data_IF_727158538657
#
_entry.id   IF_727158538657
#
_cell.length_a   1.000
_cell.length_b   1.000
_cell.length_c   1.000
_cell.angle_alpha   90.00
_cell.angle_beta   90.00
_cell.angle_gamma   90.00
#
_symmetry.space_group_name_H-M   'P 1'
#
loop_
_entity.id
_entity.type
_entity.pdbx_description
1 polymer ?
#
# COMPACT_ATOMS: atom_id res chain seq x y z
N UNK A 1 3.80 -1.52 -9.75
CA UNK A 1 2.72 -0.84 -10.70
C UNK A 1 1.89 -1.63 -11.00
N UNK A 2 0.16 -1.27 -11.24
CA UNK A 2 -0.63 -2.15 -11.67
C UNK A 2 -2.10 -1.61 -11.65
N UNK A 3 -3.52 -2.24 -11.70
CA UNK A 3 -4.18 -1.88 -11.28
C UNK A 3 -4.66 -1.95 -9.76
N UNK A 4 -5.74 -1.50 -8.99
CA UNK A 4 -5.97 -1.84 -7.22
C UNK A 4 -6.35 -3.44 -7.50
N UNK A 5 -5.87 -3.93 -6.05
CA UNK A 5 -6.47 -5.16 -5.90
C UNK A 5 -5.19 -6.50 -6.89
N UNK A 6 -4.32 -5.98 -7.47
CA UNK A 6 -3.20 -7.06 -7.63
C UNK A 6 -2.15 -7.20 -7.08
N UNK A 7 -2.36 -6.98 -6.02
CA UNK A 7 -1.26 -7.61 -4.95
C UNK A 7 -0.34 -6.89 -4.55
N UNK A 8 0.36 -5.62 -4.67
CA UNK A 8 1.10 -4.83 -4.83
C UNK A 8 1.78 -3.98 -3.39
N UNK A 9 0.78 -4.14 -2.41
CA UNK A 9 1.25 -3.77 -0.90
C UNK A 9 1.44 -5.16 -0.14
N UNK A 10 0.56 -6.17 -0.93
CA UNK A 10 1.05 -7.63 -0.35
C UNK A 10 2.33 -8.24 -0.77
N UNK A 11 3.03 -7.99 -2.23
CA UNK A 11 4.27 -8.42 -2.69
C UNK A 11 5.26 -7.68 -1.88
N UNK A 12 5.28 -6.32 -1.92
CA UNK A 12 6.09 -5.44 -1.17
C UNK A 12 6.18 -5.48 0.04
N UNK A 13 5.08 -6.21 0.79
CA UNK A 13 5.39 -6.48 2.52
C UNK A 13 6.39 -8.03 2.19
N UNK A 14 5.88 -8.72 1.26
CA UNK A 14 6.61 -9.95 0.99
C UNK A 14 7.68 -9.80 0.74
N UNK A 15 8.27 -8.44 0.30
CA UNK A 15 9.75 -8.65 -0.75
C UNK A 15 10.62 -7.83 0.59
N UNK A 16 9.93 -6.96 1.64
CA UNK A 16 10.72 -6.47 2.96
C UNK A 16 10.87 -7.31 3.90
N UNK A 17 9.86 -8.19 4.11
CA UNK A 17 9.73 -9.60 4.90
C UNK A 17 9.01 -8.92 6.24
N UNK A 18 8.41 -7.43 6.41
CA UNK A 18 7.55 -7.07 7.49
C UNK A 18 6.60 -6.44 6.42
N UNK A 19 5.40 -6.06 7.56
CA UNK A 19 4.33 -5.34 7.43
C UNK A 19 4.56 -4.17 7.09
N UNK A 20 4.78 -2.93 6.60
CA UNK A 20 5.30 -1.55 6.03
C UNK A 20 3.52 -0.86 5.36
N UNK A 21 3.05 -1.68 4.47
CA UNK A 21 2.13 -1.39 3.72
C UNK A 21 0.74 -1.93 4.25
N UNK A 22 -0.28 -1.33 4.37
CA UNK A 22 -1.63 -2.25 4.43
C UNK A 22 -2.41 -2.74 3.07
N UNK A 23 -3.17 -3.52 3.68
CA UNK A 23 -3.78 -4.65 2.75
C UNK A 23 -5.01 -4.28 3.24
N UNK A 24 -6.13 -4.35 1.65
CA UNK A 24 -7.53 -4.40 2.12
C UNK A 24 -7.78 -4.69 1.00
N UNK A 25 -9.14 -5.47 0.63
CA UNK A 25 -9.74 -5.79 -0.63
C UNK A 25 -10.68 -4.81 -1.22
N UNK A 26 -10.22 -3.68 -0.87
CA UNK A 26 -11.13 -2.28 -1.18
C UNK A 26 -9.83 -1.85 -2.14
N UNK A 27 -10.09 -0.67 -3.52
CA UNK A 27 -9.74 0.19 -4.36
C UNK A 27 -8.99 1.27 -3.46
N UNK A 28 -8.10 1.57 -3.70
CA UNK A 28 -7.34 2.90 -3.24
C UNK A 28 -6.68 2.77 -2.02
N UNK A 29 -6.45 1.43 -1.62
CA UNK A 29 -5.80 1.23 -0.36
C UNK A 29 -4.69 1.63 0.18
N UNK A 30 -3.62 1.93 -0.81
CA UNK A 30 -2.56 2.53 -0.79
C UNK A 30 -2.83 4.21 -1.21
N UNK A 31 -2.35 5.29 -0.38
CA UNK A 31 -2.68 6.39 -0.06
C UNK A 31 -1.27 7.23 -0.52
N UNK A 32 -0.53 6.92 0.18
CA UNK A 32 0.73 7.54 0.20
C UNK A 32 1.66 6.71 -0.74
N UNK A 33 3.51 7.23 -1.22
CA UNK A 33 4.05 6.22 -1.47
C UNK A 33 4.86 5.74 -0.40
N UNK A 34 4.70 4.90 -0.18
CA UNK A 34 5.53 3.86 0.87
C UNK A 34 6.99 2.90 0.65
N UNK A 35 7.86 3.45 1.11
CA UNK A 35 9.12 2.86 0.75
C UNK A 35 9.62 2.02 1.61
N UNK A 36 9.86 0.34 0.83
CA UNK A 36 9.98 -0.70 1.93
C UNK A 36 11.78 -0.80 1.36
N UNK A 37 12.42 -1.32 2.61
CA UNK A 37 13.93 -1.17 2.02
C UNK A 37 13.95 -2.87 2.43
N UNK A 38 14.94 -3.27 1.38
CA UNK A 38 15.35 -4.92 1.46
C UNK A 38 16.49 -5.34 1.11
N UNK A 39 17.72 -5.55 2.04
CA UNK A 39 18.85 -5.50 2.29
C UNK A 39 19.07 -7.19 2.04
N UNK A 40 20.09 -7.17 0.49
CA UNK A 40 20.95 -8.26 0.45
C UNK A 40 22.03 -8.62 0.51
N UNK A 41 22.67 -9.36 0.56
CA UNK A 41 24.44 -9.23 0.59
C UNK A 41 25.24 -7.88 -0.46
N UNK A 42 24.53 -8.38 -1.38
CA UNK A 42 25.18 -7.27 -2.40
C UNK A 42 24.83 -6.17 -3.01
N UNK A 43 23.34 -5.97 -2.82
CA UNK A 43 22.06 -4.78 -2.94
C UNK A 43 21.51 -4.46 -1.95
N UNK A 44 20.71 -3.37 -1.93
CA UNK A 44 20.05 -2.57 -1.29
C UNK A 44 18.43 -2.36 -2.58
N UNK A 45 17.79 -2.87 -2.06
CA UNK A 45 16.50 -2.66 -2.99
C UNK A 45 15.76 -1.15 -2.24
N UNK A 46 15.17 -0.23 -2.66
CA UNK A 46 14.44 0.26 -2.37
C UNK A 46 12.63 0.36 -3.38
N UNK A 47 11.98 -0.27 -2.41
CA UNK A 47 10.70 -0.89 -3.43
C UNK A 47 9.96 0.35 -2.75
N UNK A 48 9.06 0.68 -3.92
CA UNK A 48 8.40 2.13 -3.53
C UNK A 48 6.79 1.14 -3.88
N UNK A 49 5.96 1.12 -3.23
CA UNK A 49 4.67 0.79 -3.22
C UNK A 49 4.07 1.93 -3.30
N UNK A 50 3.06 2.08 -4.15
CA UNK A 50 2.15 3.71 -5.03
C UNK A 50 1.06 3.50 -5.01
N UNK A 51 0.11 4.20 -4.58
CA UNK A 51 -1.60 4.18 -4.83
C UNK A 51 -1.70 3.66 -6.50
N UNK A 52 -2.88 2.96 -6.46
CA UNK A 52 -2.89 2.47 -7.58
C UNK A 52 -3.76 3.89 -8.96
N UNK A 53 -3.01 3.70 -10.35
CA UNK A 53 -3.43 4.82 -11.08
C UNK A 53 -5.06 4.68 -11.42
N UNK A 54 -5.94 5.12 -11.44
CA UNK A 54 -7.35 5.57 -11.68
C UNK A 54 -7.78 7.04 -12.57
N UNK A 55 -8.48 7.16 -12.96
CA UNK A 55 -9.79 8.65 -13.50
C UNK A 55 -9.59 9.35 -11.96
N UNK A 56 -9.00 10.50 -11.72
CA UNK A 56 -9.47 11.03 -10.28
C UNK A 56 -10.60 11.98 -10.75
N UNK A 57 -11.47 11.39 -9.40
CA UNK A 57 -12.37 12.28 -9.48
C UNK A 57 -12.54 13.51 -7.95
N UNK A 58 -11.92 13.37 -7.43
CA UNK A 58 -11.37 14.64 -6.32
C UNK A 58 -10.00 14.71 -6.41
N UNK A 59 -9.66 15.79 -5.37
CA UNK A 59 -8.41 16.84 -5.61
C UNK A 59 -7.44 16.08 -4.71
N UNK A 60 -7.82 14.44 -3.78
CA UNK A 60 -7.27 13.60 -3.76
C UNK A 60 -6.77 12.68 -4.76
N UNK A 61 -7.75 12.48 -5.34
CA UNK A 61 -6.99 11.60 -6.19
C UNK A 61 -6.07 12.32 -7.57
N UNK A 62 -6.03 12.93 -7.61
CA UNK A 62 -5.16 14.39 -8.51
C UNK A 62 -3.76 14.13 -8.04
N UNK A 63 -3.80 14.21 -6.60
CA UNK A 63 -2.67 14.63 -6.04
C UNK A 63 -1.72 12.96 -6.04
N UNK A 64 -2.42 11.95 -5.38
CA UNK A 64 -2.23 10.41 -5.15
C UNK A 64 -1.46 9.96 -6.98
N UNK A 65 -2.28 10.38 -7.88
CA UNK A 65 -1.68 10.40 -9.59
C UNK A 65 -0.47 11.55 -9.90
N UNK A 66 -0.12 12.32 -9.20
CA UNK A 66 1.02 13.36 -9.51
C UNK A 66 2.19 12.71 -8.38
N UNK A 67 1.71 11.86 -7.12
CA UNK A 67 2.81 11.38 -6.37
C UNK A 67 3.36 10.00 -6.98
N UNK A 68 2.18 9.75 -7.41
CA UNK A 68 2.77 8.00 -8.68
C UNK A 68 3.80 8.67 -10.06
N UNK A 69 3.71 9.86 -10.91
CA UNK A 69 4.01 10.26 -11.52
C UNK A 69 5.31 10.75 -11.54
N UNK A 70 5.60 11.06 -9.98
CA UNK A 70 7.13 11.73 -9.87
C UNK A 70 7.67 10.49 -9.32
N UNK A 71 7.10 9.76 -8.95
CA UNK A 71 7.87 8.36 -8.62
C UNK A 71 8.19 7.51 -9.32
N UNK A 72 7.85 7.91 -10.59
CA UNK A 72 8.36 6.98 -12.18
C UNK A 72 9.32 8.07 -12.93
N UNK A 73 10.03 8.93 -12.61
CA UNK A 73 11.19 9.46 -13.07
C UNK A 73 12.45 9.11 -11.97
N UNK A 74 12.06 8.82 -10.94
CA UNK A 74 13.04 8.78 -10.08
C UNK A 74 13.35 6.98 -9.74
N UNK A 75 12.82 6.09 -10.26
CA UNK A 75 12.81 4.39 -10.04
C UNK A 75 13.77 4.23 -11.34
N UNK A 76 14.95 3.00 -10.69
CA UNK A 76 15.65 2.40 -11.92
C UNK A 76 14.58 1.01 -12.60
N UNK A 77 13.85 0.86 -11.88
CA UNK A 77 12.80 -0.86 -12.48
C UNK A 77 11.60 -0.26 -12.33
N UNK A 78 10.37 -0.39 -13.37
CA UNK A 78 8.98 -0.63 -13.02
C UNK A 78 8.72 -2.29 -12.87
N UNK A 79 8.21 -2.50 -11.91
CA UNK A 79 7.20 -3.98 -12.02
C UNK A 79 5.83 -3.57 -12.09
N UNK A 80 5.88 -4.29 -13.40
CA UNK A 80 4.03 -4.16 -13.57
C UNK A 80 3.35 -5.62 -12.90
N UNK A 81 2.59 -5.52 -12.41
CA UNK A 81 1.63 -6.48 -11.71
C UNK A 81 0.59 -6.67 -11.81
N UNK A 82 0.32 -7.94 -12.55
CA UNK A 82 -0.97 -8.19 -13.08
C UNK A 82 -1.36 -10.01 -12.55
N UNK A 83 -2.31 -9.65 -12.11
CA UNK A 83 -2.98 -10.88 -11.29
C UNK A 83 -3.15 -12.49 -12.25
N UNK A 84 -2.57 -13.33 -12.11
CA UNK A 84 -2.78 -14.55 -12.50
C UNK A 84 -4.50 -15.38 -12.96
N UNK A 85 -5.17 -14.56 -11.84
CA UNK A 85 -6.16 -15.57 -11.72
C UNK A 85 -7.43 -14.50 -12.56
N UNK A 86 -6.90 -13.15 -13.34
CA UNK A 86 -7.34 -12.45 -14.34
C UNK A 86 -7.32 -12.32 -15.53
N UNK A 87 -8.26 -12.05 -16.37
CA UNK A 87 -7.84 -11.35 -17.72
C UNK A 87 -6.97 -9.95 -17.74
N UNK A 88 -5.70 -9.78 -18.40
CA UNK A 88 -5.63 -8.46 -19.40
C UNK A 88 -6.99 -8.06 -19.73
N UNK A 89 -6.95 -6.94 -18.95
CA UNK A 89 -7.99 -5.33 -19.26
C UNK A 89 -7.34 -4.61 -20.17
N UNK A 90 -8.63 -3.40 -20.43
CA UNK A 90 -7.96 -2.29 -20.76
C UNK A 90 -7.52 -1.40 -20.02
N UNK A 91 -7.62 -1.56 -18.69
CA UNK A 91 -7.11 -1.07 -17.28
C UNK A 91 -5.29 -1.21 -17.68
N UNK A 92 -5.32 -2.58 -17.41
CA UNK A 92 -3.61 -3.12 -17.61
C UNK A 92 -3.00 -2.58 -18.99
N UNK A 93 -3.62 -2.16 -19.77
CA UNK A 93 -2.96 -1.52 -21.05
C UNK A 93 -2.84 -0.62 -20.94
N UNK A 94 -3.85 0.35 -20.59
CA UNK A 94 -3.76 1.67 -20.10
C UNK A 94 -2.36 2.16 -19.42
N UNK A 95 -2.18 0.93 -18.64
CA UNK A 95 -0.95 1.40 -17.43
C UNK A 95 0.24 1.44 -18.01
N UNK A 96 0.53 0.00 -19.02
CA UNK A 96 1.86 -0.07 -19.72
C UNK A 96 2.05 0.95 -20.86
N UNK A 97 0.51 1.47 -20.99
CA UNK A 97 1.11 2.71 -22.20
C UNK A 97 1.56 3.88 -21.58
N UNK A 98 0.83 4.57 -20.31
CA UNK A 98 1.00 5.21 -19.13
C UNK A 98 2.50 5.57 -19.19
N UNK A 99 3.04 4.15 -18.47
CA UNK A 99 4.23 4.18 -18.40
C UNK A 99 5.24 3.83 -19.48
N UNK A 100 5.08 3.75 -20.28
CA UNK A 100 6.34 3.90 -21.08
C UNK A 100 5.96 5.63 -21.36
N UNK A 101 4.98 6.14 -21.44
CA UNK A 101 5.11 7.10 -22.19
C UNK A 101 5.79 8.02 -21.09
N UNK A 102 5.51 8.33 -19.45
CA UNK A 102 6.38 8.70 -18.58
C UNK A 102 7.79 8.74 -18.36
N UNK A 103 7.76 7.21 -18.45
CA UNK A 103 9.24 6.63 -18.28
C UNK A 103 9.88 5.76 -19.41
N UNK A 104 10.17 6.06 -20.47
CA UNK A 104 10.46 5.32 -21.27
C UNK A 104 11.61 5.05 -21.72
N UNK A 105 12.77 5.21 -20.68
CA UNK A 105 13.63 4.63 -20.58
C UNK A 105 13.98 3.66 -19.29
N UNK A 106 13.07 3.62 -18.42
CA UNK A 106 12.88 2.56 -16.93
C UNK A 106 12.84 1.34 -17.60
N UNK A 107 13.57 0.24 -17.28
CA UNK A 107 13.59 -1.21 -16.95
C UNK A 107 11.75 -1.42 -16.81
N UNK A 108 11.56 -2.05 -17.36
CA UNK A 108 10.21 -2.33 -16.77
C UNK A 108 10.32 -4.17 -16.77
N UNK A 109 10.11 -4.80 -15.92
CA UNK A 109 9.32 -6.17 -15.70
C UNK A 109 7.94 -6.74 -15.29
N UNK A 110 7.64 -7.59 -15.92
CA UNK A 110 6.52 -7.99 -15.70
C UNK A 110 6.61 -9.03 -14.36
N UNK A 111 5.46 -9.17 -13.70
CA UNK A 111 5.23 -9.44 -11.98
C UNK A 111 3.60 -10.08 -12.33
N UNK A 112 3.67 -11.41 -12.40
CA UNK A 112 2.56 -12.21 -12.53
C UNK A 112 2.20 -12.79 -11.16
N UNK A 113 1.26 -12.27 -10.53
CA UNK A 113 0.93 -12.16 -8.92
C UNK A 113 -0.04 -13.45 -8.93
N UNK A 114 -0.19 -13.65 -7.39
CA UNK A 114 -1.34 -14.52 -6.98
C UNK A 114 -1.50 -15.68 -7.94
N UNK A 115 -0.19 -16.33 -7.36
CA UNK A 115 -0.24 -17.45 -9.01
C UNK A 115 -0.14 -19.29 -7.89
N UNK A 116 -0.37 -18.59 -6.77
CA UNK A 116 -1.00 -19.89 -5.60
C UNK A 116 -2.95 -20.05 -5.75
N UNK A 117 -3.45 -19.47 -6.54
CA UNK A 117 -4.75 -19.15 -6.84
C UNK A 117 -5.31 -20.08 -8.24
N UNK A 118 -4.30 -20.23 -9.14
CA UNK A 118 -5.08 -21.07 -10.35
C UNK A 118 -3.69 -22.24 -10.63
N UNK A 119 -4.03 -22.73 -11.59
CA UNK A 119 -2.87 -24.14 -11.83
C UNK A 119 -1.95 -23.71 -12.84
N UNK A 120 -0.74 -24.53 -12.79
CA UNK A 120 0.48 -24.29 -13.31
C UNK A 120 0.62 -23.86 -14.93
N UNK A 121 -0.66 -24.46 -15.98
CA UNK A 121 -1.37 -23.95 -16.64
C UNK A 121 -1.34 -22.42 -17.29
N UNK A 122 -2.47 -21.90 -16.50
CA UNK A 122 -2.67 -21.04 -16.54
C UNK A 122 -1.81 -19.61 -16.13
N UNK A 123 -1.12 -20.20 -15.23
CA UNK A 123 0.04 -19.41 -14.61
C UNK A 123 1.27 -18.82 -16.12
N UNK A 124 1.59 -20.46 -16.81
CA UNK A 124 2.25 -20.61 -18.21
C UNK A 124 1.31 -19.30 -19.31
N UNK A 125 0.05 -19.26 -19.35
CA UNK A 125 -0.65 -18.86 -20.60
C UNK A 125 -0.61 -17.22 -19.84
N UNK A 126 -0.84 -16.81 -18.72
CA UNK A 126 -0.62 -15.65 -18.11
C UNK A 126 0.63 -14.84 -18.54
N UNK A 127 1.82 -15.60 -18.30
CA UNK A 127 3.43 -15.33 -18.83
C UNK A 127 3.45 -14.70 -20.03
N UNK A 128 3.22 -15.51 -20.73
CA UNK A 128 3.05 -15.13 -22.66
C UNK A 128 2.27 -14.07 -22.52
N UNK A 129 0.64 -14.01 -22.00
CA UNK A 129 -0.02 -12.64 -22.05
C UNK A 129 0.79 -11.35 -21.47
N UNK A 130 1.38 -11.24 -20.45
CA UNK A 130 2.35 -10.20 -19.73
C UNK A 130 3.54 -10.12 -20.67
N UNK A 131 4.41 -10.67 -21.13
CA UNK A 131 5.29 -10.88 -22.11
C UNK A 131 4.79 -9.84 -23.46
N UNK A 132 3.77 -10.68 -24.12
CA UNK A 132 2.94 -9.90 -25.00
C UNK A 132 2.77 -8.35 -24.84
N UNK A 133 1.93 -8.14 -23.85
CA UNK A 133 1.51 -6.81 -23.55
C UNK A 133 2.88 -5.99 -22.90
N UNK A 134 3.92 -6.29 -22.26
CA UNK A 134 5.14 -5.39 -22.01
C UNK A 134 6.22 -5.63 -23.48
N UNK A 135 5.44 -6.08 -24.79
CA UNK A 135 6.06 -5.66 -25.78
C UNK A 135 7.38 -7.13 -26.29
N UNK A 136 7.50 -8.17 -25.48
CA UNK A 136 8.07 -9.36 -25.96
C UNK A 136 9.80 -9.10 -25.56
N UNK A 137 10.24 -7.96 -25.35
CA UNK A 137 11.65 -7.62 -24.38
C UNK A 137 11.86 -7.83 -22.67
N UNK A 138 10.95 -7.54 -22.23
CA UNK A 138 10.84 -7.65 -20.82
C UNK A 138 10.63 -9.07 -20.13
N UNK A 139 11.27 -8.91 -18.93
CA UNK A 139 11.59 -10.14 -18.30
C UNK A 139 10.24 -10.71 -17.37
N UNK A 140 9.78 -11.53 -17.41
CA UNK A 140 8.24 -11.47 -16.24
C UNK A 140 8.55 -13.17 -15.41
N UNK A 141 8.26 -12.26 -14.18
CA UNK A 141 8.26 -13.24 -13.05
C UNK A 141 7.02 -13.31 -12.70
N UNK A 142 6.62 -15.05 -12.31
CA UNK A 142 5.59 -15.32 -11.64
C UNK A 142 5.54 -15.22 -9.98
N UNK A 143 4.34 -14.61 -9.33
CA UNK A 143 4.82 -14.73 -7.91
C UNK A 143 3.84 -15.16 -7.05
N UNK A 144 3.76 -15.70 -6.02
CA UNK A 144 3.21 -15.31 -4.55
C UNK A 144 2.94 -14.86 -3.34
N UNK A 145 3.08 -13.43 -3.29
CA UNK A 145 3.61 -12.81 -1.82
C UNK A 145 2.87 -13.55 -0.61
N UNK A 146 1.76 -14.27 -0.91
CA UNK A 146 0.88 -14.93 0.10
C UNK A 146 1.76 -16.14 0.64
N UNK A 147 2.46 -16.99 -0.35
CA UNK A 147 3.31 -18.39 0.35
C UNK A 147 4.38 -18.06 0.35
N UNK A 148 4.83 -16.46 -0.30
CA UNK A 148 6.56 -16.31 -0.75
C UNK A 148 7.06 -16.89 -1.69
N UNK A 149 6.18 -18.01 -2.87
CA UNK A 149 6.96 -18.70 -3.88
C UNK A 149 7.27 -17.31 -4.88
N UNK A 150 8.57 -17.36 -5.20
CA UNK A 150 9.26 -16.92 -6.17
C UNK A 150 9.68 -15.59 -6.02
N UNK A 151 9.33 -14.82 -4.34
CA UNK A 151 9.52 -13.37 -4.01
C UNK A 151 11.23 -13.52 -4.02
N UNK A 152 11.78 -14.16 -3.25
CA UNK A 152 13.33 -13.93 -2.98
C UNK A 152 13.79 -13.88 -4.67
N UNK A 153 13.52 -14.43 -5.63
CA UNK A 153 14.20 -15.13 -7.11
C UNK A 153 13.64 -13.37 -7.98
N UNK A 154 12.33 -13.12 -7.14
CA UNK A 154 12.20 -11.58 -7.81
C UNK A 154 13.06 -10.37 -7.37
N UNK A 155 13.44 -10.88 -5.54
CA UNK A 155 14.40 -9.72 -5.19
C UNK A 155 15.79 -9.71 -5.95
N UNK A 156 15.90 -10.97 -6.83
CA UNK A 156 17.55 -11.32 -7.19
C UNK A 156 17.09 -10.80 -8.68
N UNK A 157 16.10 -10.67 -9.20
CA UNK A 157 16.08 -10.32 -10.49
C UNK A 157 16.20 -8.75 -10.63
N UNK A 158 15.30 -7.93 -9.55
CA UNK A 158 15.91 -7.01 -9.34
C UNK A 158 16.70 -6.07 -9.09
N UNK A 159 17.59 -7.09 -8.31
CA UNK A 159 18.91 -6.72 -7.83
C UNK A 159 19.72 -6.52 -8.85
N UNK A 160 19.93 -7.67 -9.86
CA UNK A 160 20.41 -7.71 -11.60
C UNK A 160 20.68 -6.61 -12.14
N UNK A 161 19.30 -5.62 -12.10
CA UNK A 161 18.95 -4.69 -12.73
C UNK A 161 19.37 -3.27 -12.12
N UNK A 162 19.74 -3.24 -11.29
CA UNK A 162 19.70 -1.97 -10.16
C UNK A 162 21.33 -1.05 -10.79
N UNK A 163 21.28 0.11 -11.00
CA UNK A 163 22.87 0.30 -11.22
C UNK A 163 23.57 0.32 -9.87
N UNK A 164 24.99 0.23 -10.01
CA UNK A 164 26.24 0.49 -9.02
C UNK A 164 26.10 1.53 -8.50
N UNK A 165 25.56 1.44 -6.77
CA UNK A 165 25.66 3.00 -5.94
C UNK A 165 26.06 2.63 -4.90
N UNK A 166 26.22 3.61 -3.85
CA UNK A 166 26.07 3.58 -2.24
C UNK A 166 24.67 2.84 -1.49
N UNK A 167 25.03 2.34 -0.58
CA UNK A 167 24.03 1.82 0.31
C UNK A 167 23.36 3.28 0.78
N UNK A 168 21.94 3.65 0.50
CA UNK A 168 21.43 4.88 0.85
C UNK A 168 20.66 4.70 2.61
N UNK A 169 20.63 3.83 2.82
CA UNK A 169 19.67 3.13 4.31
C UNK A 169 20.62 2.34 4.87
N UNK A 170 20.61 2.91 6.48
CA UNK A 170 21.29 1.36 7.14
C UNK A 170 20.55 0.21 7.08
N UNK A 171 21.18 -0.91 7.34
CA UNK A 171 20.57 -1.96 7.67
C UNK A 171 19.43 -2.90 8.48
N UNK A 172 19.54 -2.01 9.89
CA UNK A 172 18.36 -2.08 10.57
C UNK A 172 16.93 -1.30 10.27
N UNK A 173 16.89 -0.29 9.24
CA UNK A 173 15.91 0.12 8.59
C UNK A 173 14.99 -0.64 7.38
N UNK A 174 13.95 -1.23 7.92
CA UNK A 174 12.87 -1.42 7.09
C UNK A 174 11.76 -0.38 6.05
N UNK A 175 11.93 0.69 6.34
CA UNK A 175 10.95 1.61 5.62
C UNK A 175 11.54 3.38 6.64
N UNK A 176 11.31 4.26 5.28
CA UNK A 176 11.85 5.51 6.02
C UNK A 176 9.99 6.10 6.31
N UNK A 177 9.09 5.77 6.33
CA UNK A 177 7.99 6.11 7.10
C UNK A 177 7.71 6.35 8.54
N UNK A 178 7.32 7.65 8.81
CA UNK A 178 7.48 7.64 10.09
C UNK A 178 6.35 6.86 10.84
N UNK A 179 6.81 6.41 12.67
CA UNK A 179 5.52 5.70 13.33
C UNK A 179 3.96 6.04 13.33
N UNK A 180 3.73 7.52 13.24
CA UNK A 180 2.33 7.99 13.36
C UNK A 180 1.95 7.44 11.71
N UNK A 181 2.63 8.37 10.78
CA UNK A 181 1.68 7.45 9.85
C UNK A 181 1.70 5.98 9.52
N UNK A 182 2.43 5.17 9.72
CA UNK A 182 2.25 3.53 10.21
C UNK A 182 0.74 3.52 10.63
N UNK A 183 0.82 4.23 12.42
CA UNK A 183 -0.16 3.53 13.63
C UNK A 183 -1.56 4.34 12.84
N UNK A 184 -1.61 5.29 11.86
CA UNK A 184 -3.17 5.53 11.43
C UNK A 184 -3.62 4.58 10.40
N UNK A 185 -2.51 4.53 9.33
CA UNK A 185 -2.46 3.61 8.21
C UNK A 185 -3.12 2.13 8.92
N UNK A 186 -2.96 1.47 9.97
CA UNK A 186 -3.11 0.39 11.00
C UNK A 186 -4.17 0.02 11.87
N UNK A 187 -4.79 1.56 11.86
CA UNK A 187 -6.14 2.11 11.77
C UNK A 187 -7.01 2.03 10.85
N UNK A 188 -6.85 2.93 10.28
CA UNK A 188 -7.14 2.87 8.69
C UNK A 188 -7.78 1.68 8.21
N UNK A 189 -6.89 0.63 8.02
CA UNK A 189 -7.07 -0.83 7.74
C UNK A 189 -8.08 -1.63 8.45
N UNK A 190 -7.98 -1.68 9.60
CA UNK A 190 -9.00 -2.47 10.95
C UNK A 190 -10.56 -1.45 10.51
N UNK A 191 -10.18 -0.04 9.85
CA UNK A 191 -11.63 0.59 9.60
C UNK A 191 -11.88 -0.12 8.30
N UNK A 192 -11.02 -0.10 7.49
CA UNK A 192 -11.50 -0.68 6.29
C UNK A 192 -12.42 -2.01 5.93
N UNK A 193 -11.90 -2.64 7.00
CA UNK A 193 -12.48 -4.14 6.68
C UNK A 193 -14.24 -4.34 6.91
N UNK A 194 -14.69 -4.76 6.28
CA UNK A 194 -16.01 -5.01 5.88
C UNK A 194 -16.66 -3.52 5.58
N UNK A 195 -16.02 -3.27 5.07
CA UNK A 195 -16.72 -1.44 4.01
C UNK A 195 -17.32 -1.85 2.55
N UNK A 196 -17.83 -1.13 2.46
CA UNK A 196 -18.54 -1.51 1.38
C UNK A 196 -18.97 0.06 0.59
N UNK A 197 -19.10 0.02 -1.01
CA UNK A 197 -19.50 1.16 -1.31
C UNK A 197 -18.48 2.53 -1.55
N UNK A 198 -18.61 3.45 -1.72
CA UNK A 198 -18.27 4.34 -1.02
C UNK A 198 -17.31 5.23 -0.22
N UNK A 199 -17.93 4.55 1.06
CA UNK A 199 -17.26 4.30 2.41
C UNK A 199 -15.87 4.42 3.01
N UNK A 200 -14.91 3.47 1.98
CA UNK A 200 -13.65 3.07 2.22
C UNK A 200 -12.98 4.53 1.39
N UNK A 201 -13.53 5.07 0.70
CA UNK A 201 -12.95 6.10 -0.06
C UNK A 201 -12.97 7.54 0.99
N UNK A 202 -13.99 7.72 2.03
CA UNK A 202 -14.04 8.29 2.91
C UNK A 202 -13.32 8.37 3.81
N UNK A 203 -12.64 7.67 4.34
CA UNK A 203 -11.83 7.49 5.49
C UNK A 203 -10.81 7.77 5.49
N UNK A 204 -10.33 8.76 6.37
CA UNK A 204 -8.73 9.45 7.07
C UNK A 204 -8.58 8.63 8.26
N UNK A 205 -7.15 8.85 8.58
CA UNK A 205 -6.76 8.97 9.77
C UNK A 205 -5.76 9.27 10.42
N UNK A 206 -5.80 10.25 11.34
CA UNK A 206 -4.51 11.41 12.14
C UNK A 206 -4.38 10.98 13.40
N UNK A 207 -3.17 10.64 13.90
CA UNK A 207 -3.16 10.74 15.40
C UNK A 207 -2.57 11.96 15.77
N UNK A 208 -3.39 12.44 16.83
CA UNK A 208 -3.43 13.50 17.09
C UNK A 208 -1.99 13.61 18.30
N UNK A 209 -1.96 12.59 19.33
CA UNK A 209 -0.79 12.70 20.24
C UNK A 209 -0.34 11.05 20.28
N UNK A 210 0.95 10.55 21.20
CA UNK A 210 1.42 9.51 21.74
C UNK A 210 1.98 10.04 22.85
N UNK A 211 1.53 9.33 24.50
CA UNK A 211 1.88 9.84 25.45
C UNK A 211 2.09 8.83 26.41
N UNK A 212 2.93 8.77 27.14
CA UNK A 212 3.42 7.55 27.93
C UNK A 212 2.00 8.07 29.12
N UNK A 213 1.23 6.20 29.30
CA UNK A 213 0.28 5.96 30.40
C UNK A 213 0.88 6.96 31.75
N UNK A 214 -0.23 7.31 32.25
CA UNK A 214 0.25 7.96 34.26
C UNK A 214 0.14 6.90 35.38
N UNK A 215 -0.26 6.29 34.89
CA UNK A 215 -0.96 5.29 35.97
C UNK A 215 -0.37 3.61 35.95
N UNK A 216 -0.17 3.52 34.54
CA UNK A 216 0.60 2.20 34.21
C UNK A 216 2.00 2.26 33.31
N UNK A 217 3.11 1.60 33.72
CA UNK A 217 4.47 2.05 33.61
C UNK A 217 4.50 0.76 32.04
N UNK A 218 5.28 1.56 31.02
CA UNK A 218 5.22 0.59 29.86
C UNK A 218 4.40 0.52 28.86
N UNK A 219 2.98 1.38 28.69
CA UNK A 219 1.89 1.59 28.51
C UNK A 219 2.35 2.99 27.74
N UNK A 220 1.55 2.79 26.10
CA UNK A 220 1.58 4.17 25.24
C UNK A 220 -0.05 4.44 25.48
N UNK A 221 -0.35 6.17 25.59
CA UNK A 221 -1.65 5.75 25.20
C UNK A 221 -1.70 6.61 23.92
N UNK A 222 -2.34 6.10 22.87
CA UNK A 222 -2.27 6.65 21.75
C UNK A 222 -3.69 7.04 21.09
N UNK A 223 -3.69 9.00 21.11
CA UNK A 223 -4.79 9.57 20.29
C UNK A 223 -5.24 9.19 19.00
N UNK A 224 -6.56 9.17 18.42
CA UNK A 224 -6.49 9.19 16.89
C UNK A 224 -7.79 10.09 16.81
N UNK A 225 -7.87 10.30 15.79
CA UNK A 225 -9.09 10.50 15.06
C UNK A 225 -9.42 9.87 13.86
N UNK A 226 -10.72 9.42 13.51
CA UNK A 226 -10.99 8.92 12.04
C UNK A 226 -12.31 9.76 11.27
N UNK A 227 -11.79 10.49 10.76
CA UNK A 227 -12.54 11.16 10.04
C UNK A 227 -13.48 10.77 8.53
N UNK A 228 -14.91 10.88 8.57
CA UNK A 228 -15.87 10.29 7.34
C UNK A 228 -16.10 11.70 7.12
N UNK A 229 -16.86 11.77 5.94
CA UNK A 229 -17.31 13.04 5.53
C UNK A 229 -18.77 13.77 5.48
N UNK A 230 -19.34 12.56 6.11
CA UNK A 230 -20.96 12.46 6.20
C UNK A 230 -21.53 11.72 7.53
N UNK A 231 -22.60 12.61 8.01
CA UNK A 231 -22.73 12.05 9.66
C UNK A 231 -23.09 10.84 9.71
N UNK A 232 -23.90 9.95 8.42
CA UNK A 232 -24.40 8.52 8.33
C UNK A 232 -23.15 7.42 7.91
N UNK A 233 -22.20 8.19 7.55
CA UNK A 233 -20.99 7.74 7.67
C UNK A 233 -19.91 7.09 8.97
N UNK A 234 -20.35 8.49 9.86
CA UNK A 234 -19.95 7.85 11.13
C UNK A 234 -20.70 6.53 11.93
N UNK A 235 -21.94 7.12 11.68
CA UNK A 235 -23.24 5.66 12.56
C UNK A 235 -22.50 4.57 11.85
N UNK A 236 -22.43 4.22 10.58
CA UNK A 236 -21.84 2.96 10.09
C UNK A 236 -20.62 2.81 10.51
N UNK A 237 -19.18 3.14 10.36
CA UNK A 237 -17.94 2.84 11.40
C UNK A 237 -18.53 2.51 12.82
N UNK A 238 -19.36 3.30 13.43
CA UNK A 238 -19.63 3.28 15.36
C UNK A 238 -20.64 1.81 14.96
N UNK A 239 -21.06 1.51 14.30
CA UNK A 239 -21.81 0.21 14.22
C UNK A 239 -23.36 0.36 15.32
N UNK A 240 -23.69 -0.66 15.61
CA UNK A 240 -25.12 -0.82 16.80
C UNK A 240 -24.25 -0.63 17.93
N UNK A 241 -24.43 0.32 18.56
CA UNK A 241 -24.03 0.21 19.73
C UNK A 241 -22.11 0.50 20.40
N UNK A 242 -21.72 0.94 19.24
CA UNK A 242 -20.39 1.15 18.83
C UNK A 242 -19.50 -0.03 19.00
N UNK A 243 -20.59 -1.58 18.80
CA UNK A 243 -19.75 -2.63 18.72
C UNK A 243 -18.31 -2.51 17.60
N UNK A 244 -18.91 -2.05 16.31
CA UNK A 244 -17.99 -2.01 15.27
C UNK A 244 -16.69 -1.43 16.14
N UNK A 245 -16.51 0.05 16.21
CA UNK A 245 -15.98 0.75 16.69
C UNK A 245 -15.09 0.25 17.82
N UNK A 246 -15.31 -0.46 18.67
CA UNK A 246 -14.85 -1.40 19.84
C UNK A 246 -13.68 -2.70 18.81
N UNK A 247 -14.65 -3.12 17.80
CA UNK A 247 -13.72 -4.17 17.11
C UNK A 247 -12.46 -3.95 16.03
N UNK A 248 -12.94 -2.05 15.83
CA UNK A 248 -11.80 -1.42 14.77
C UNK A 248 -10.38 -1.18 16.28
N UNK A 249 -10.98 -0.46 17.20
CA UNK A 249 -9.89 -0.61 18.28
C UNK A 249 -8.87 -1.00 18.63
N UNK A 250 -9.73 -2.55 18.51
CA UNK A 250 -9.26 -4.04 19.63
C UNK A 250 -7.99 -4.38 18.05
N UNK A 251 -8.90 -4.47 16.82
CA UNK A 251 -7.64 -5.16 15.49
C UNK A 251 -6.42 -4.23 15.66
N UNK A 252 -6.97 -2.75 15.08
CA UNK A 252 -5.70 -1.70 15.08
C UNK A 252 -4.56 -2.07 15.83
N UNK A 253 -5.35 -1.82 17.03
CA UNK A 253 -4.37 -1.61 18.73
C UNK A 253 -3.44 -2.99 18.79
N UNK A 254 -3.82 -4.44 18.28
CA UNK A 254 -2.96 -5.95 18.37
C UNK A 254 -1.45 -5.33 16.83
N UNK A 255 -2.38 -4.83 15.98
CA UNK A 255 -0.79 -4.36 15.23
C UNK A 255 -0.47 -3.13 15.39
N UNK A 256 -0.61 -2.24 16.54
CA UNK A 256 0.01 -0.94 16.63
C UNK A 256 1.10 -1.20 18.29
N UNK A 257 0.34 -2.41 18.67
CA UNK A 257 1.67 -3.00 19.74
C UNK A 257 2.66 -4.51 18.92
N UNK A 258 2.72 -4.65 18.06
CA UNK A 258 3.69 -5.70 17.08
C UNK A 258 4.70 -4.79 16.64
N UNK A 259 3.99 -3.22 15.95
CA UNK A 259 4.88 -2.24 15.51
C UNK A 259 5.73 -1.21 16.52
N UNK A 260 5.21 -1.03 17.42
CA UNK A 260 6.23 -0.60 18.55
C UNK A 260 6.70 -1.17 19.51
N UNK A 261 6.34 -2.59 19.32
CA UNK A 261 7.18 -3.73 20.67
C UNK A 261 6.55 -3.41 22.06
N UNK A 262 5.22 -2.48 22.29
CA UNK A 262 4.88 -1.97 23.45
C UNK A 262 3.42 -1.97 23.47
N UNK A 263 3.18 -2.03 24.76
CA UNK A 263 1.27 -2.20 25.01
C UNK A 263 0.88 -0.63 25.14
N UNK A 264 -0.23 -0.68 24.37
CA UNK A 264 -0.90 0.71 24.07
C UNK A 264 -2.78 0.49 24.67
N UNK A 265 -2.85 1.70 24.74
CA UNK A 265 -4.21 1.88 25.05
C UNK A 265 -4.49 3.09 23.73
N UNK A 266 -5.23 2.50 22.93
CA UNK A 266 -5.74 3.18 21.82
C UNK A 266 -7.55 4.32 21.83
N UNK A 267 -7.13 5.63 22.44
CA UNK A 267 -8.69 6.04 22.09
C UNK A 267 -8.72 6.86 20.72
N UNK A 268 -9.98 6.45 20.13
CA UNK A 268 -9.95 6.21 18.86
C UNK A 268 -11.73 6.94 18.66
N UNK A 269 -11.47 8.36 18.27
CA UNK A 269 -12.48 9.35 18.06
C UNK A 269 -13.18 9.36 16.38
N UNK A 270 -14.38 9.55 16.37
CA UNK A 270 -14.93 9.92 14.69
C UNK A 270 -15.52 11.44 14.53
N UNK A 271 -14.89 11.87 13.85
CA UNK A 271 -15.49 13.24 13.99
C UNK A 271 -15.46 13.13 12.07
N UNK A 272 -16.47 14.22 11.39
CA UNK A 272 -16.93 14.26 10.24
C UNK A 272 -16.03 15.55 10.10
N UNK A 273 -15.62 15.68 8.94
CA UNK A 273 -14.66 16.43 8.07
C UNK A 273 -15.33 16.22 6.87
N UNK A 274 -15.99 17.53 6.68
CA UNK A 274 -17.01 17.33 4.92
C UNK A 274 -16.05 17.53 3.79
N UNK A 275 -16.18 16.88 2.98
CA UNK A 275 -15.53 17.02 1.91
C UNK A 275 -13.76 16.94 1.78
N UNK A 276 -13.88 16.64 2.77
CA UNK A 276 -11.80 16.62 2.69
C UNK A 276 -10.95 16.42 1.34
N UNK A 277 -12.02 15.05 1.06
CA UNK A 277 -11.25 15.00 -0.18
C UNK A 277 -10.90 15.87 -1.77
N UNK A 278 -11.45 16.96 -1.64
CA UNK A 278 -11.81 17.99 -2.31
C UNK A 278 -10.96 19.35 -1.39
N UNK A 279 -11.10 19.70 -0.64
CA UNK A 279 -10.55 20.76 0.08
C UNK A 279 -9.10 20.56 0.52
N UNK A 280 -8.05 21.72 0.24
CA UNK A 280 -6.43 21.44 -0.07
C UNK A 280 -6.23 21.53 1.29
N UNK A 281 -6.91 22.03 2.52
CA UNK A 281 -6.02 22.82 4.04
C UNK A 281 -6.26 21.73 4.82
N UNK A 282 -7.24 20.57 4.26
CA UNK A 282 -7.83 19.50 5.01
C UNK A 282 -6.85 18.47 4.34
N UNK A 283 -6.56 18.14 3.18
CA UNK A 283 -5.49 17.51 2.78
C UNK A 283 -4.26 17.31 2.97
N UNK A 284 -3.86 18.75 3.50
CA UNK A 284 -2.42 19.18 3.66
C UNK A 284 -2.03 19.10 4.91
N UNK A 285 -3.38 19.07 6.19
CA UNK A 285 -3.38 18.43 7.49
C UNK A 285 -2.71 16.89 7.54
N UNK A 286 -3.89 15.98 6.58
CA UNK A 286 -4.06 14.73 6.80
C UNK A 286 -2.71 14.32 5.98
N UNK A 287 -1.98 14.95 5.68
CA UNK A 287 -0.59 14.33 5.28
C UNK A 287 -0.58 13.97 3.64
N UNK A 288 -1.31 14.70 2.59
CA UNK A 288 -2.11 14.50 1.23
C UNK A 288 -1.63 15.46 0.03
#
# INVERSE_FOLDING_TARGET
MGRPNTGKSTLTNALVGEKIAITADQPETTRHAIRGLVHREDAQIVVVDTPGLHRPRTLLGERLNEAVKETYADVDVIGVTIPANEKIGPGDRWIVENVRRVAPKTTLIGVVTKIDTVSKDRIAEQLVAVHELLGGECEVIPVSARSGEQVDELAGLVAGLLPEGPKFYPDDHVTDDDVNTRMAELIREAALSGLKHELPHSVAVEIDEVLPDQDREGVLNVHAVLYVERPGQKSIIAGKDGRRLSGIVHRARLEIIKLLNQNIYLDLRIKVLKNWQSDPKALGRLGF
#
